data_IF_100019644972
#
_entry.id   IF_100019644972
#
_cell.length_a   1.000
_cell.length_b   1.000
_cell.length_c   1.000
_cell.angle_alpha   90.00
_cell.angle_beta   90.00
_cell.angle_gamma   90.00
#
_symmetry.space_group_name_H-M   'P 1'
#
loop_
_entity.id
_entity.type
_entity.pdbx_description
1 polymer ?
#
# COMPACT_ATOMS: atom_id res chain seq x y z
N UNK A 1 4.19 20.46 -11.14
CA UNK A 1 4.09 18.97 -10.48
C UNK A 1 4.56 19.36 -9.35
N UNK A 2 4.32 19.03 -8.32
CA UNK A 2 4.91 19.06 -6.86
C UNK A 2 5.50 17.74 -6.78
N UNK A 3 7.23 17.92 -6.58
CA UNK A 3 7.89 16.74 -6.49
C UNK A 3 7.22 16.44 -5.27
N UNK A 4 7.04 15.18 -4.92
CA UNK A 4 6.83 14.31 -3.86
C UNK A 4 8.10 13.93 -3.58
N UNK A 5 8.42 14.34 -2.19
CA UNK A 5 9.96 14.50 -1.92
C UNK A 5 10.11 13.08 -1.11
N UNK A 6 9.10 12.06 -1.13
CA UNK A 6 8.96 10.90 0.03
C UNK A 6 9.16 9.71 -0.61
N UNK A 7 9.85 8.79 -0.16
CA UNK A 7 10.11 7.32 -0.88
C UNK A 7 8.92 6.85 0.06
N UNK A 8 9.14 5.23 -0.72
CA UNK A 8 8.12 4.07 -0.81
C UNK A 8 8.49 3.88 1.07
N UNK A 9 9.93 3.50 1.33
CA UNK A 9 10.57 3.62 2.51
C UNK A 9 10.24 4.34 3.41
N UNK A 10 9.44 5.61 3.25
CA UNK A 10 9.21 6.71 4.32
C UNK A 10 7.64 6.64 4.95
N UNK A 11 7.07 5.90 3.92
CA UNK A 11 6.17 5.19 4.78
C UNK A 11 5.56 4.12 5.82
N UNK A 12 4.94 4.28 6.65
CA UNK A 12 4.62 3.63 7.86
C UNK A 12 4.50 2.45 7.51
N UNK A 13 4.85 1.26 8.16
CA UNK A 13 4.50 0.01 7.80
C UNK A 13 5.08 -0.82 6.55
N UNK A 14 5.84 -0.17 5.99
CA UNK A 14 6.76 -0.14 4.85
C UNK A 14 7.94 -0.99 5.25
N UNK A 15 7.83 -2.11 5.19
CA UNK A 15 9.17 -2.58 5.61
C UNK A 15 9.91 -3.57 4.07
N UNK A 16 11.11 -4.25 4.53
CA UNK A 16 11.89 -4.37 3.29
C UNK A 16 11.05 -5.18 2.56
N UNK A 17 10.08 -6.02 3.05
CA UNK A 17 9.20 -7.27 1.63
C UNK A 17 8.42 -6.22 0.79
N UNK A 18 7.68 -5.47 1.49
CA UNK A 18 6.91 -4.71 0.83
C UNK A 18 7.73 -3.65 0.02
N UNK A 19 8.62 -3.46 0.11
CA UNK A 19 9.83 -2.78 -0.82
C UNK A 19 10.18 -3.37 -2.13
N UNK A 20 10.05 -5.03 -1.57
CA UNK A 20 10.41 -5.63 -2.83
C UNK A 20 9.28 -6.49 -3.93
N UNK A 21 8.06 -6.03 -3.10
CA UNK A 21 6.85 -6.41 -3.71
C UNK A 21 6.36 -5.04 -4.80
N UNK A 22 6.56 -3.91 -4.44
CA UNK A 22 6.59 -2.64 -4.97
C UNK A 22 7.42 -2.89 -6.33
N UNK A 23 8.86 -3.26 -6.29
CA UNK A 23 9.70 -3.55 -6.85
C UNK A 23 9.29 -4.28 -8.17
N UNK A 24 8.84 -5.35 -7.99
CA UNK A 24 7.93 -6.52 -8.96
C UNK A 24 7.03 -6.62 -9.23
N UNK A 25 6.08 -5.56 -9.03
CA UNK A 25 4.91 -4.56 -9.08
C UNK A 25 5.58 -3.63 -10.17
N UNK A 26 6.83 -3.46 -10.65
CA UNK A 26 6.86 -2.18 -11.14
C UNK A 26 6.06 -0.48 -10.56
N UNK A 27 6.36 -0.58 -9.00
CA UNK A 27 6.10 0.99 -8.46
C UNK A 27 7.76 1.39 -7.78
N UNK A 28 7.80 2.49 -8.32
CA UNK A 28 9.13 3.09 -7.45
C UNK A 28 8.99 4.67 -6.82
N UNK A 29 7.97 5.06 -7.02
CA UNK A 29 7.81 6.36 -6.32
C UNK A 29 6.47 6.51 -5.42
N UNK A 30 6.44 7.25 -4.62
CA UNK A 30 5.19 7.48 -4.17
C UNK A 30 3.91 7.89 -4.91
N UNK A 31 4.92 9.06 -6.23
CA UNK A 31 3.29 9.29 -7.21
C UNK A 31 2.97 7.85 -7.51
N UNK A 32 3.91 7.38 -8.14
CA UNK A 32 3.36 6.34 -8.93
C UNK A 32 2.38 5.28 -8.14
N UNK A 33 2.29 5.26 -6.70
CA UNK A 33 1.76 4.37 -5.80
C UNK A 33 0.11 4.92 -5.55
N UNK A 34 0.07 6.32 -5.55
CA UNK A 34 -0.85 6.46 -4.94
C UNK A 34 -2.39 6.31 -6.45
N UNK A 35 -1.35 6.24 -7.20
CA UNK A 35 -2.44 5.98 -8.96
C UNK A 35 -3.01 4.34 -9.06
N UNK A 36 -2.07 3.66 -7.70
CA UNK A 36 -2.82 2.41 -8.14
C UNK A 36 -4.11 2.35 -6.86
N UNK A 37 -4.80 1.01 -7.45
CA UNK A 37 -5.78 0.44 -6.72
C UNK A 37 -4.82 -0.92 -5.73
N UNK A 38 -4.77 -0.67 -4.86
CA UNK A 38 -4.53 -1.84 -3.88
C UNK A 38 -5.00 -3.08 -3.94
N UNK A 39 -6.04 -3.45 -4.47
CA UNK A 39 -6.71 -4.45 -4.36
C UNK A 39 -6.00 -5.67 -5.84
N UNK A 40 -5.84 -4.82 -7.13
CA UNK A 40 -5.47 -4.40 -8.49
C UNK A 40 -3.88 -5.05 -7.99
N UNK A 41 -3.10 -4.63 -6.86
CA UNK A 41 -2.05 -4.51 -6.66
C UNK A 41 -1.83 -5.74 -5.99
N UNK A 42 -2.09 -6.44 -5.15
CA UNK A 42 -2.57 -7.35 -4.47
C UNK A 42 -2.79 -8.94 -5.61
N UNK A 43 -3.80 -8.91 -6.41
CA UNK A 43 -4.04 -9.98 -7.31
C UNK A 43 -2.74 -10.05 -8.04
N UNK A 44 -2.08 -8.85 -8.84
CA UNK A 44 -1.42 -8.59 -9.55
C UNK A 44 0.23 -9.67 -9.01
N UNK A 45 0.36 -9.24 -7.83
CA UNK A 45 1.58 -9.63 -6.69
C UNK A 45 1.04 -11.44 -6.51
N UNK A 46 0.31 -11.63 -6.34
CA UNK A 46 -0.43 -12.94 -6.26
C UNK A 46 -0.28 -14.07 -7.77
N UNK A 47 -0.31 -13.42 -8.31
CA UNK A 47 -0.49 -14.04 -10.06
C UNK A 47 0.97 -14.28 -10.56
N UNK A 48 2.05 -13.12 -9.59
CA UNK A 48 3.72 -13.43 -10.25
C UNK A 48 4.72 -14.07 -8.79
N UNK A 49 4.36 -13.97 -8.34
CA UNK A 49 4.70 -14.58 -6.44
C UNK A 49 3.61 -15.95 -6.16
N UNK A 50 2.60 -16.36 -6.73
CA UNK A 50 1.98 -17.13 -5.57
C UNK A 50 0.73 -16.31 -4.65
N UNK A 51 0.01 -17.74 -4.19
CA UNK A 51 -0.57 -16.73 -3.24
C UNK A 51 -0.24 -15.57 -2.02
N UNK A 52 -0.82 -15.22 -1.78
CA UNK A 52 -0.28 -13.53 -0.65
C UNK A 52 -1.38 -14.28 0.33
N UNK A 53 -0.57 -14.06 1.60
CA UNK A 53 -1.22 -13.40 2.82
C UNK A 53 -2.23 -12.16 2.63
N UNK A 54 -3.54 -12.33 3.46
CA UNK A 54 -4.21 -10.67 3.34
C UNK A 54 -3.50 -9.77 4.00
N UNK A 55 -2.80 -10.11 5.03
CA UNK A 55 -2.48 -8.80 5.66
C UNK A 55 -1.32 -8.05 4.81
N UNK A 56 -0.74 -8.85 3.26
CA UNK A 56 -0.17 -7.91 1.90
C UNK A 56 -1.17 -6.88 1.97
N UNK A 57 -2.03 -7.27 1.24
CA UNK A 57 -3.18 -6.11 1.26
C UNK A 57 -3.86 -5.26 2.20
N UNK A 58 -3.90 -5.46 3.33
CA UNK A 58 -3.69 -4.59 3.92
C UNK A 58 -2.87 -3.38 4.21
N UNK A 59 -1.32 -4.20 4.07
CA UNK A 59 -0.40 -3.52 3.54
C UNK A 59 -0.52 -2.28 2.34
N UNK A 60 -0.90 -3.60 1.25
CA UNK A 60 -0.87 -2.28 0.20
C UNK A 60 -2.28 -0.65 0.30
N UNK A 61 -3.56 -1.50 0.83
CA UNK A 61 -4.51 -0.69 1.11
C UNK A 61 -3.46 1.25 2.05
N UNK A 62 -2.85 0.76 3.20
CA UNK A 62 -2.39 1.77 4.15
C UNK A 62 -1.32 2.11 3.41
N UNK A 63 -0.38 2.05 2.18
CA UNK A 63 0.39 2.53 1.40
C UNK A 63 -0.10 3.68 0.42
N UNK A 64 -1.17 2.99 -0.15
CA UNK A 64 -1.82 3.71 -1.49
C UNK A 64 -2.67 4.48 -0.52
N UNK A 65 -3.13 4.58 0.58
CA UNK A 65 -3.91 5.66 1.35
C UNK A 65 -2.68 7.15 2.28
N UNK A 66 -1.74 6.51 2.47
CA UNK A 66 -0.64 6.94 2.64
C UNK A 66 0.26 8.45 1.34
N UNK A 67 -0.02 7.35 0.37
CA UNK A 67 0.67 8.00 -0.72
C UNK A 67 -0.09 9.20 -1.21
N UNK A 68 -1.72 8.93 -1.14
CA UNK A 68 -2.70 9.79 -1.73
C UNK A 68 -2.47 10.52 -0.67
N UNK A 69 -2.85 10.83 1.00
CA UNK A 69 -2.79 11.61 1.49
C UNK A 69 -1.84 11.77 2.86
N UNK A 70 -0.52 12.65 2.34
CA UNK A 70 0.24 13.15 3.19
C UNK A 70 0.00 13.27 5.15
N UNK A 71 -1.14 14.06 4.78
CA UNK A 71 -1.80 13.97 6.00
C UNK A 71 -2.72 13.11 6.93
N UNK A 72 -2.99 11.87 6.09
CA UNK A 72 -3.43 10.85 6.85
C UNK A 72 -3.27 10.87 8.49
N UNK A 73 -4.39 10.54 8.96
CA UNK A 73 -4.22 10.49 10.84
C UNK A 73 -3.36 9.25 10.49
N UNK A 74 -2.82 9.48 12.17
CA UNK A 74 -1.68 8.65 12.36
C UNK A 74 -2.40 7.27 12.70
N UNK A 75 -3.40 6.87 13.33
CA UNK A 75 -3.97 5.90 13.08
C UNK A 75 -4.56 5.22 11.97
N UNK A 76 -4.70 5.34 10.97
CA UNK A 76 -4.34 4.80 9.81
C UNK A 76 -3.53 4.74 8.89
N UNK A 77 -2.56 4.96 9.24
CA UNK A 77 -1.39 5.03 9.07
C UNK A 77 -0.38 3.84 9.41
N UNK A 78 -1.37 3.05 10.30
CA UNK A 78 -1.20 1.21 10.83
C UNK A 78 -1.54 0.17 9.91
N UNK A 79 -1.44 -0.15 9.39
CA UNK A 79 -1.78 -1.25 7.95
C UNK A 79 -2.62 -2.15 8.99
N UNK A 80 -2.50 -2.57 10.39
CA UNK A 80 -3.83 -3.56 10.65
C UNK A 80 -4.87 -3.05 10.80
N UNK A 81 -5.00 -1.03 10.63
CA UNK A 81 -6.28 -0.56 10.70
C UNK A 81 -6.89 -0.73 9.67
N UNK A 82 -6.69 -1.28 8.62
CA UNK A 82 -7.19 -1.79 7.37
C UNK A 82 -7.77 -3.26 7.70
N UNK A 83 -7.29 -4.19 8.42
CA UNK A 83 -8.28 -5.04 8.60
C UNK A 83 -9.27 -5.26 8.97
N UNK A 84 -9.56 -4.21 9.52
CA UNK A 84 -11.36 -3.79 10.40
C UNK A 84 -11.70 -3.38 9.44
N UNK A 85 -11.40 -2.22 8.23
CA UNK A 85 -12.08 -1.53 7.36
C UNK A 85 -13.16 -2.25 6.18
N UNK A 86 -12.81 -3.38 5.83
CA UNK A 86 -13.35 -4.28 5.11
C UNK A 86 -14.84 -4.33 5.06
N UNK A 87 -14.86 -4.79 6.91
CA UNK A 87 -16.27 -4.86 7.08
C UNK A 87 -17.15 -4.19 7.07
N UNK A 88 -16.72 -2.83 7.46
CA UNK A 88 -17.55 -1.59 6.67
C UNK A 88 -18.24 -1.49 5.45
N UNK A 89 -17.19 -1.63 4.07
CA UNK A 89 -17.56 -1.46 3.20
C UNK A 89 -18.56 -2.20 2.50
N UNK A 90 -18.79 -3.30 3.23
CA UNK A 90 -19.68 -4.42 2.35
C UNK A 90 -20.76 -4.58 3.10
N UNK A 91 -21.43 -3.31 3.39
CA UNK A 91 -22.67 -2.97 4.44
C UNK A 91 -23.19 -2.14 3.56
#
# INVERSE_FOLDING_TARGET
MKNDTRQLKDLDGIGRAALKDFELLGVKTVHELSRKNPDRLYEKLASISGPQDICVLDVFRCAVAQAKDPALPIEQRKWWYWSQSWKESDL
#
